data_IF_632427924261
#
_entry.id   IF_632427924261
#
_cell.length_a   1.000
_cell.length_b   1.000
_cell.length_c   1.000
_cell.angle_alpha   90.00
_cell.angle_beta   90.00
_cell.angle_gamma   90.00
#
_symmetry.space_group_name_H-M   'P 1'
#
loop_
_entity.id
_entity.type
_entity.pdbx_description
1 polymer ?
#
# COMPACT_ATOMS: atom_id res chain seq x y z
N UNK A 1 9.90 -15.98 -28.97
CA UNK A 1 10.74 -15.89 -27.64
C UNK A 1 9.97 -14.35 -27.10
N UNK A 2 10.54 -13.35 -27.12
CA UNK A 2 9.62 -11.88 -26.88
C UNK A 2 8.34 -12.14 -26.30
N UNK A 3 7.36 -12.65 -27.38
CA UNK A 3 6.19 -12.48 -26.67
C UNK A 3 5.93 -13.10 -25.39
N UNK A 4 6.56 -14.90 -25.04
CA UNK A 4 6.48 -15.09 -23.76
C UNK A 4 7.31 -14.48 -22.51
N UNK A 5 8.35 -13.18 -22.95
CA UNK A 5 8.75 -12.83 -21.21
C UNK A 5 7.67 -12.52 -20.38
N UNK A 6 7.81 -13.15 -19.44
CA UNK A 6 7.03 -12.88 -18.28
C UNK A 6 6.87 -11.29 -17.80
N UNK A 7 6.18 -10.48 -17.06
CA UNK A 7 5.99 -9.50 -17.01
C UNK A 7 6.08 -8.49 -17.40
N UNK A 8 6.24 -8.70 -19.05
CA UNK A 8 6.80 -7.98 -19.93
C UNK A 8 5.37 -7.25 -20.27
N UNK A 9 4.99 -5.53 -20.44
CA UNK A 9 3.48 -5.10 -20.81
C UNK A 9 3.73 -5.18 -22.83
N UNK A 10 2.50 -5.31 -22.96
CA UNK A 10 2.50 -4.91 -24.85
C UNK A 10 3.42 -4.17 -25.16
N UNK A 11 3.84 -2.55 -24.60
CA UNK A 11 4.58 -1.95 -25.14
C UNK A 11 5.86 -1.97 -25.05
N UNK A 12 6.16 -2.99 -23.79
CA UNK A 12 7.63 -3.25 -23.77
C UNK A 12 8.11 -4.18 -24.75
N UNK A 13 7.08 -5.42 -24.80
CA UNK A 13 6.76 -6.23 -26.24
C UNK A 13 7.41 -5.95 -27.53
N UNK A 14 6.51 -4.86 -27.83
CA UNK A 14 6.39 -3.84 -29.40
C UNK A 14 8.09 -2.92 -28.95
N UNK A 15 7.94 -2.50 -28.08
CA UNK A 15 9.90 -1.92 -28.14
C UNK A 15 10.70 -2.89 -28.72
N UNK A 16 10.69 -4.34 -27.81
CA UNK A 16 11.61 -4.94 -28.02
C UNK A 16 11.42 -5.49 -29.48
N UNK A 17 10.34 -5.98 -30.48
CA UNK A 17 9.58 -5.97 -31.80
C UNK A 17 10.44 -5.32 -32.77
N UNK A 18 10.28 -3.32 -32.54
CA UNK A 18 11.11 -2.86 -33.28
C UNK A 18 12.99 -2.69 -33.19
N UNK A 19 13.38 -2.90 -32.00
CA UNK A 19 14.94 -3.58 -32.40
C UNK A 19 14.99 -4.92 -33.02
N UNK A 20 13.88 -5.69 -32.86
CA UNK A 20 14.45 -6.52 -33.55
C UNK A 20 14.59 -6.18 -35.44
N UNK A 21 13.44 -5.54 -35.28
CA UNK A 21 13.71 -4.98 -37.10
C UNK A 21 14.55 -4.12 -37.30
N UNK A 22 15.00 -2.89 -36.31
CA UNK A 22 16.20 -2.37 -36.62
C UNK A 22 17.28 -3.74 -37.02
N UNK A 23 17.74 -4.24 -35.89
CA UNK A 23 18.77 -5.45 -36.19
C UNK A 23 18.69 -6.37 -37.08
N UNK A 24 17.62 -6.63 -37.88
CA UNK A 24 17.41 -7.50 -38.80
C UNK A 24 17.74 -6.87 -40.21
N UNK A 25 17.36 -5.00 -40.43
CA UNK A 25 17.56 -4.38 -41.20
C UNK A 25 18.98 -3.94 -41.41
N UNK A 26 19.78 -3.26 -40.23
CA UNK A 26 21.38 -3.53 -40.27
C UNK A 26 22.36 -4.88 -40.66
N UNK A 27 21.48 -6.00 -40.50
CA UNK A 27 21.98 -7.04 -40.55
C UNK A 27 22.22 -7.39 -42.21
N UNK A 28 21.17 -6.90 -43.26
CA UNK A 28 20.95 -6.86 -44.25
C UNK A 28 21.60 -6.07 -44.69
N UNK A 29 21.52 -4.85 -44.78
CA UNK A 29 22.94 -3.57 -44.97
C UNK A 29 23.92 -3.90 -44.95
N UNK A 30 24.53 -4.56 -44.02
CA UNK A 30 26.10 -4.94 -43.75
C UNK A 30 26.21 -6.57 -44.99
N UNK A 31 25.01 -7.40 -44.89
CA UNK A 31 25.47 -8.44 -45.97
C UNK A 31 25.23 -7.64 -47.42
N UNK A 32 24.79 -6.57 -47.86
CA UNK A 32 24.92 -5.96 -49.30
C UNK A 32 26.32 -5.23 -49.64
N UNK A 33 26.56 -4.52 -48.22
CA UNK A 33 27.88 -3.77 -48.53
C UNK A 33 28.92 -5.24 -48.48
N UNK A 34 29.03 -6.38 -48.11
CA UNK A 34 29.88 -7.00 -47.86
C UNK A 34 30.92 -6.98 -49.51
N UNK A 35 31.85 -6.84 -49.67
CA UNK A 35 32.45 -7.64 -50.89
C UNK A 35 33.22 -8.74 -51.60
N UNK A 36 33.27 -9.52 -50.33
CA UNK A 36 33.61 -11.41 -50.28
C UNK A 36 33.12 -11.74 -49.28
N UNK A 37 33.01 -13.64 -49.88
CA UNK A 37 32.53 -14.42 -48.97
C UNK A 37 32.34 -14.05 -47.01
N UNK A 38 34.07 -13.78 -46.79
CA UNK A 38 34.47 -13.83 -45.37
C UNK A 38 33.79 -12.63 -44.55
N UNK A 39 33.65 -11.63 -45.85
CA UNK A 39 32.55 -10.29 -45.14
C UNK A 39 31.08 -10.92 -44.95
N UNK A 40 30.50 -11.47 -45.65
CA UNK A 40 29.37 -12.09 -45.71
C UNK A 40 28.83 -12.96 -44.37
N UNK A 41 29.89 -13.85 -44.62
CA UNK A 41 30.22 -14.76 -43.24
C UNK A 41 30.21 -14.29 -42.08
N UNK A 42 30.63 -12.74 -42.18
CA UNK A 42 30.79 -12.24 -40.57
C UNK A 42 29.66 -11.47 -40.55
N UNK A 43 29.02 -10.44 -41.53
CA UNK A 43 27.61 -9.61 -41.27
C UNK A 43 26.47 -10.92 -40.81
N UNK A 44 26.65 -12.09 -41.03
CA UNK A 44 25.55 -12.72 -41.55
C UNK A 44 25.92 -12.85 -39.86
N UNK A 45 26.37 -13.97 -39.10
CA UNK A 45 27.04 -14.24 -37.82
C UNK A 45 26.44 -12.99 -36.72
N UNK A 46 26.98 -11.69 -37.07
CA UNK A 46 26.95 -10.75 -36.34
C UNK A 46 25.06 -10.15 -36.13
N UNK A 47 24.80 -9.98 -37.32
CA UNK A 47 23.33 -10.14 -37.91
C UNK A 47 22.64 -10.91 -36.75
N UNK A 48 22.92 -12.13 -36.94
CA UNK A 48 22.07 -13.39 -36.25
C UNK A 48 22.31 -13.18 -34.82
N UNK A 49 23.82 -12.63 -34.11
CA UNK A 49 23.90 -12.76 -32.87
C UNK A 49 22.95 -11.64 -32.45
N UNK A 50 22.89 -10.35 -33.06
CA UNK A 50 22.37 -8.91 -32.54
C UNK A 50 20.58 -9.19 -32.45
N UNK A 51 20.37 -10.23 -33.42
CA UNK A 51 18.58 -10.37 -33.35
C UNK A 51 18.75 -11.34 -32.57
N UNK A 52 19.20 -11.96 -32.10
CA UNK A 52 19.04 -13.24 -30.44
C UNK A 52 19.25 -12.58 -29.38
N UNK A 53 19.78 -11.40 -29.53
CA UNK A 53 20.37 -10.88 -28.01
C UNK A 53 19.12 -9.70 -27.53
N UNK A 54 18.01 -9.28 -28.44
CA UNK A 54 17.18 -8.49 -28.03
C UNK A 54 15.93 -9.29 -27.42
N UNK A 55 15.73 -8.24 -26.24
CA UNK A 55 14.72 -8.65 -25.30
C UNK A 55 13.52 -7.94 -24.92
N UNK A 56 12.99 -8.05 -24.52
CA UNK A 56 11.99 -6.88 -23.47
C UNK A 56 12.77 -6.46 -22.35
N UNK A 57 12.33 -5.04 -21.94
CA UNK A 57 13.15 -4.21 -20.70
C UNK A 57 11.96 -4.26 -19.85
N UNK A 58 11.71 -4.96 -19.25
CA UNK A 58 10.58 -5.17 -18.03
C UNK A 58 11.19 -4.62 -16.99
N UNK A 59 10.38 -3.69 -16.67
CA UNK A 59 10.16 -2.34 -15.53
C UNK A 59 8.85 -2.03 -15.33
N UNK A 60 7.68 -2.17 -15.84
CA UNK A 60 6.32 -1.33 -16.01
C UNK A 60 5.89 -1.85 -14.43
N UNK A 61 5.59 -3.26 -14.38
CA UNK A 61 5.09 -4.15 -13.04
C UNK A 61 5.84 -4.19 -11.95
N UNK A 62 6.93 -3.79 -11.89
CA UNK A 62 8.05 -3.49 -10.18
C UNK A 62 7.62 -2.67 -10.29
N UNK A 63 7.76 -1.32 -10.65
CA UNK A 63 7.73 -0.51 -9.98
C UNK A 63 6.68 -0.01 -9.69
N UNK A 64 5.71 -0.62 -10.37
CA UNK A 64 4.03 -0.62 -9.85
C UNK A 64 3.92 -1.20 -8.47
N UNK A 65 4.51 -2.13 -8.16
CA UNK A 65 4.50 -3.40 -7.05
C UNK A 65 5.39 -2.09 -5.45
N UNK A 66 6.87 -1.83 -6.27
CA UNK A 66 7.44 -1.30 -5.03
C UNK A 66 6.77 0.14 -4.70
N UNK A 67 5.98 0.82 -5.87
CA UNK A 67 4.72 1.96 -5.13
C UNK A 67 3.96 1.30 -3.93
N UNK A 68 3.16 0.01 -4.58
CA UNK A 68 2.46 -0.73 -3.29
C UNK A 68 3.23 -0.47 -1.85
N UNK A 69 4.40 -1.19 -1.83
CA UNK A 69 4.75 -1.67 -1.02
C UNK A 69 5.29 -0.11 0.17
N UNK A 70 5.75 0.74 -0.63
CA UNK A 70 6.04 1.80 -0.08
C UNK A 70 4.62 2.24 0.23
N UNK A 71 3.65 2.10 -0.22
CA UNK A 71 2.51 3.01 0.41
C UNK A 71 1.77 2.21 2.10
N UNK A 72 2.07 1.29 1.59
CA UNK A 72 1.52 0.24 2.95
C UNK A 72 2.26 0.19 4.13
N UNK A 73 3.78 0.19 3.69
CA UNK A 73 4.70 0.73 4.81
C UNK A 73 4.33 1.97 5.37
N UNK A 74 4.12 3.38 4.58
CA UNK A 74 3.41 4.54 5.01
C UNK A 74 2.37 4.75 5.88
N UNK A 75 0.88 3.31 5.51
CA UNK A 75 0.11 3.05 6.01
C UNK A 75 0.00 2.65 7.18
N UNK A 76 1.08 1.76 7.45
CA UNK A 76 1.26 0.69 8.38
C UNK A 76 1.74 1.56 9.92
N UNK A 77 2.62 2.38 8.96
CA UNK A 77 2.94 3.69 10.26
C UNK A 77 2.22 5.01 10.61
N UNK A 78 1.10 4.97 9.98
CA UNK A 78 0.35 6.02 10.51
C UNK A 78 -0.77 5.43 10.75
N UNK A 79 -1.30 3.71 11.07
CA UNK A 79 -2.05 3.13 11.50
C UNK A 79 -1.31 3.10 13.70
N UNK A 80 0.09 2.96 13.44
CA UNK A 80 0.48 2.44 14.58
C UNK A 80 0.46 3.80 15.56
N UNK A 81 0.40 5.27 14.99
CA UNK A 81 0.17 6.66 15.36
C UNK A 81 -1.08 6.75 15.60
N UNK A 82 -2.42 6.08 15.57
CA UNK A 82 -3.27 6.38 15.66
C UNK A 82 -3.87 6.68 17.25
N UNK A 83 -4.58 7.93 17.16
CA UNK A 83 -4.84 8.04 19.12
C UNK A 83 -5.70 7.20 19.66
N UNK A 84 -5.35 6.88 20.84
CA UNK A 84 -6.81 5.67 21.52
C UNK A 84 -7.28 4.43 20.35
N UNK A 85 -6.18 4.29 19.67
CA UNK A 85 -6.53 2.52 19.13
C UNK A 85 -5.50 1.85 19.98
N UNK A 86 -6.13 0.66 20.51
CA UNK A 86 -5.81 -0.72 21.25
C UNK A 86 -4.77 -1.30 20.38
N UNK A 87 -3.59 -2.24 20.46
CA UNK A 87 -2.93 -2.89 19.45
C UNK A 87 -3.77 -3.92 18.96
N UNK A 88 -5.30 -4.40 19.02
CA UNK A 88 -5.75 -5.74 18.68
C UNK A 88 -6.75 -4.73 17.63
N UNK A 89 -6.98 -3.30 17.59
CA UNK A 89 -7.77 -2.88 16.74
C UNK A 89 -6.31 -2.44 15.58
N UNK A 90 -5.15 -1.78 16.03
CA UNK A 90 -4.33 -1.92 15.09
C UNK A 90 -3.54 -2.52 14.25
N UNK A 91 -3.64 -4.09 14.83
CA UNK A 91 -3.04 -5.25 14.44
C UNK A 91 -4.32 -5.99 13.34
N UNK A 92 -5.49 -5.31 13.89
CA UNK A 92 -6.52 -5.72 12.68
C UNK A 92 -6.45 -4.48 11.25
N UNK A 93 -6.46 -3.41 11.82
CA UNK A 93 -6.06 -2.92 10.58
C UNK A 93 -4.98 -2.50 9.40
N UNK A 94 -3.93 -3.55 9.96
CA UNK A 94 -2.72 -3.74 9.77
C UNK A 94 -3.04 -4.94 8.51
N UNK A 95 -3.53 -5.85 9.12
CA UNK A 95 -3.68 -7.31 8.51
C UNK A 95 -4.95 -6.46 6.98
N UNK A 96 -5.64 -6.21 6.95
CA UNK A 96 -6.39 -5.18 5.68
C UNK A 96 -5.50 -4.47 5.05
N UNK A 97 -4.57 -3.88 5.42
CA UNK A 97 -3.02 -3.29 4.51
C UNK A 97 -2.40 -4.22 3.74
N UNK A 98 -2.34 -5.62 4.30
CA UNK A 98 -1.54 -6.72 3.43
C UNK A 98 -2.74 -7.57 3.00
N UNK A 99 -3.95 -7.33 3.18
CA UNK A 99 -4.87 -7.94 2.28
C UNK A 99 -4.93 -7.09 1.00
N UNK A 100 -5.08 -5.54 1.05
CA UNK A 100 -5.11 -4.75 -0.06
C UNK A 100 -3.92 -4.35 -0.63
N UNK A 101 -2.61 -5.15 -0.78
CA UNK A 101 -1.31 -5.28 -0.72
C UNK A 101 -1.66 -6.01 -1.93
N UNK A 102 -1.81 -7.28 -1.03
CA UNK A 102 -2.05 -8.75 -2.21
C UNK A 102 -3.18 -8.88 -3.09
N UNK A 103 -4.40 -7.88 -3.21
CA UNK A 103 -5.69 -8.04 -4.16
C UNK A 103 -4.67 -6.68 -5.31
N UNK A 104 -4.20 -5.70 -5.09
CA UNK A 104 -3.53 -4.62 -5.52
C UNK A 104 -1.90 -5.23 -6.57
N UNK A 105 -1.12 -5.53 -5.72
CA UNK A 105 -0.44 -7.18 -6.57
C UNK A 105 -0.70 -8.09 -8.29
N UNK A 106 -1.68 -8.62 -7.21
CA UNK A 106 -2.43 -9.86 -8.31
C UNK A 106 -3.25 -8.92 -9.20
N UNK A 107 -3.80 -7.91 -8.98
CA UNK A 107 -4.33 -6.72 -10.55
C UNK A 107 -3.09 -6.46 -11.28
N UNK A 108 -2.01 -5.99 -10.71
CA UNK A 108 -0.63 -5.49 -11.32
C UNK A 108 -0.26 -6.43 -12.34
N UNK A 109 -0.26 -8.04 -11.60
CA UNK A 109 0.42 -8.97 -12.36
C UNK A 109 -0.60 -9.54 -13.57
N UNK A 110 -1.99 -9.26 -13.69
CA UNK A 110 -2.96 -9.77 -14.53
C UNK A 110 -3.02 -8.56 -15.55
N UNK A 111 -2.29 -7.75 -15.51
CA UNK A 111 -2.54 -6.14 -16.41
C UNK A 111 -1.66 -6.73 -17.54
N UNK A 112 -2.06 -6.38 -18.40
CA UNK A 112 -1.12 -6.92 -19.93
C UNK A 112 -0.60 -5.81 -20.63
N UNK A 113 -1.01 -4.21 -20.27
CA UNK A 113 -0.42 -3.37 -21.15
C UNK A 113 -0.37 -2.34 -19.70
N UNK A 114 0.72 -0.96 -20.06
CA UNK A 114 1.20 -0.30 -19.11
C UNK A 114 0.13 0.52 -18.09
N UNK A 115 -1.37 1.03 -19.25
CA UNK A 115 -2.56 1.54 -18.42
C UNK A 115 -3.00 0.78 -17.38
N UNK A 116 -2.91 -0.71 -17.80
CA UNK A 116 -3.82 -1.66 -17.19
C UNK A 116 -3.12 -1.58 -16.21
N UNK A 117 -1.63 -1.16 -16.00
CA UNK A 117 -0.69 -1.53 -14.57
C UNK A 117 -0.75 0.05 -13.89
N UNK A 118 -0.71 0.77 -14.75
CA UNK A 118 -1.20 2.23 -13.72
C UNK A 118 -2.67 2.53 -13.38
N UNK A 119 -3.65 1.77 -14.16
CA UNK A 119 -4.78 1.94 -13.26
C UNK A 119 -4.93 0.95 -11.77
N UNK A 120 -4.26 -0.75 -11.96
CA UNK A 120 -4.41 -1.37 -11.23
C UNK A 120 -3.55 -0.58 -9.86
N UNK A 121 -2.23 0.13 -10.29
CA UNK A 121 -1.84 0.21 -8.96
C UNK A 121 -1.95 1.54 -8.55
N UNK A 122 -2.81 2.16 -9.19
CA UNK A 122 -4.00 3.63 -8.22
C UNK A 122 -4.97 3.07 -7.35
N UNK A 123 -6.06 2.53 -8.27
CA UNK A 123 -6.79 1.53 -7.15
C UNK A 123 -5.98 0.73 -6.17
N UNK A 124 -5.35 0.35 -6.07
CA UNK A 124 -4.45 -0.38 -4.87
C UNK A 124 -4.07 0.39 -3.76
N UNK A 125 -3.27 1.85 -4.52
CA UNK A 125 -3.00 3.36 -3.91
C UNK A 125 -4.31 3.60 -2.87
N UNK A 126 -5.30 3.76 -3.81
CA UNK A 126 -6.43 4.26 -2.62
C UNK A 126 -7.30 3.44 -1.77
N UNK A 127 -6.87 1.78 -2.41
CA UNK A 127 -7.84 0.91 -1.35
C UNK A 127 -6.60 0.87 -0.31
N UNK A 128 -5.29 0.99 -0.26
CA UNK A 128 -4.55 1.20 1.13
C UNK A 128 -4.79 2.21 1.71
N UNK A 129 -5.30 3.45 0.99
CA UNK A 129 -4.74 4.89 1.76
C UNK A 129 -6.25 4.82 2.52
N UNK A 130 -7.91 4.27 2.08
CA UNK A 130 -8.52 4.37 3.53
C UNK A 130 -8.98 3.62 4.08
N UNK A 131 -7.48 2.88 4.76
CA UNK A 131 -7.76 1.68 5.87
C UNK A 131 -7.40 2.61 7.32
N UNK A 132 -8.55 1.95 7.96
CA UNK A 132 -8.02 2.93 9.26
C UNK A 132 -7.88 1.54 10.40
N UNK A 133 -7.66 1.66 12.43
CA UNK A 133 -8.18 1.37 13.36
C UNK A 133 -9.34 1.63 13.10
N UNK A 134 -10.34 1.05 13.75
CA UNK A 134 -11.38 1.12 14.23
C UNK A 134 -11.38 1.65 16.09
N UNK A 135 -11.47 2.67 16.29
CA UNK A 135 -11.15 2.83 17.41
C UNK A 135 -12.69 3.44 18.42
N UNK A 136 -12.47 2.19 19.44
CA UNK A 136 -13.82 1.53 20.13
C UNK A 136 -13.51 1.64 21.64
N UNK A 137 -12.49 0.62 21.74
CA UNK A 137 -12.30 0.04 23.54
C UNK A 137 -12.12 1.45 24.34
N UNK A 138 -11.27 1.87 24.13
CA UNK A 138 -10.89 3.32 24.79
C UNK A 138 -12.05 4.34 25.04
N UNK A 139 -12.73 4.58 23.95
CA UNK A 139 -13.82 5.68 23.70
C UNK A 139 -15.03 5.02 24.71
N UNK A 140 -15.23 3.84 24.78
CA UNK A 140 -15.94 2.66 25.33
C UNK A 140 -16.07 3.32 26.94
N UNK A 141 -14.74 2.57 27.22
CA UNK A 141 -14.41 2.67 28.96
C UNK A 141 -14.50 4.14 29.31
N UNK A 142 -14.24 5.34 28.48
CA UNK A 142 -14.04 6.51 28.70
C UNK A 142 -15.75 6.88 28.72
N UNK A 143 -16.25 6.32 28.45
CA UNK A 143 -17.72 6.74 28.23
C UNK A 143 -18.61 6.14 29.64
N UNK A 144 -18.11 5.17 30.11
CA UNK A 144 -18.69 3.92 30.88
C UNK A 144 -18.15 4.92 32.32
N UNK A 145 -16.89 5.59 32.60
CA UNK A 145 -16.75 6.39 33.45
C UNK A 145 -17.68 7.49 33.81
N UNK A 146 -17.92 8.42 32.52
CA UNK A 146 -18.88 9.33 32.83
C UNK A 146 -20.21 9.08 33.63
N UNK A 147 -20.42 8.03 32.92
CA UNK A 147 -21.84 7.51 33.16
C UNK A 147 -21.61 7.55 34.64
N UNK A 148 -20.76 6.04 35.26
CA UNK A 148 -20.69 6.58 36.81
C UNK A 148 -20.70 7.31 37.58
N UNK A 149 -19.86 8.58 37.10
CA UNK A 149 -19.72 9.73 37.50
C UNK A 149 -20.97 10.45 37.74
N UNK A 150 -21.66 10.61 36.96
CA UNK A 150 -23.33 11.18 36.74
C UNK A 150 -23.95 10.59 37.45
N UNK A 151 -24.11 8.89 37.78
CA UNK A 151 -24.85 8.98 38.93
C UNK A 151 -24.36 8.45 40.20
N UNK A 152 -23.15 8.86 40.29
CA UNK A 152 -22.86 8.83 41.86
C UNK A 152 -22.87 10.41 42.16
N UNK A 153 -22.65 11.43 41.37
CA UNK A 153 -23.06 12.60 41.73
C UNK A 153 -24.42 13.14 42.26
N UNK A 154 -25.05 12.39 41.03
CA UNK A 154 -26.87 12.14 41.44
C UNK A 154 -27.23 11.92 42.39
N UNK A 155 -26.70 10.50 43.26
CA UNK A 155 -26.39 10.08 44.92
C UNK A 155 -26.43 11.12 45.65
N UNK A 156 -25.04 11.76 45.69
CA UNK A 156 -24.69 12.78 46.45
C UNK A 156 -25.57 13.77 46.47
N UNK A 157 -26.42 13.94 45.53
CA UNK A 157 -27.10 15.41 45.91
C UNK A 157 -28.52 15.01 46.46
N UNK A 158 -28.92 13.60 46.50
CA UNK A 158 -30.18 13.06 47.06
C UNK A 158 -29.42 12.47 48.84
N UNK A 159 -28.39 13.10 49.07
CA UNK A 159 -27.78 13.00 50.40
C UNK A 159 -28.44 13.58 51.22
N UNK A 160 -29.07 12.94 52.47
CA UNK A 160 -30.14 13.85 53.28
C UNK A 160 -29.16 14.09 54.48
N UNK A 161 -29.65 15.65 55.07
CA UNK A 161 -28.81 15.99 56.39
C UNK A 161 -27.55 16.31 55.53
N UNK A 162 -26.74 16.89 54.62
CA UNK A 162 -25.83 17.04 54.08
C UNK A 162 -25.81 18.45 53.25
N UNK A 163 -24.74 19.55 54.18
CA UNK A 163 -25.09 20.56 53.58
C UNK A 163 -24.73 21.02 51.77
N UNK A 164 -24.80 22.00 51.25
CA UNK A 164 -24.29 22.45 49.59
C UNK A 164 -23.00 21.92 49.63
N UNK A 165 -21.77 22.66 50.45
CA UNK A 165 -20.90 22.37 50.69
C UNK A 165 -20.00 20.70 50.83
N UNK A 166 -20.52 20.30 51.62
CA UNK A 166 -20.12 18.66 51.94
C UNK A 166 -20.81 17.92 50.20
N UNK A 167 -21.76 18.39 49.54
CA UNK A 167 -21.78 18.17 49.04
C UNK A 167 -21.06 18.26 47.76
N UNK A 168 -20.90 19.56 47.52
CA UNK A 168 -19.88 20.05 46.38
C UNK A 168 -18.15 19.06 46.66
N UNK A 169 -17.88 19.57 48.26
CA UNK A 169 -16.35 18.74 47.90
C UNK A 169 -16.37 16.94 47.71
N UNK A 170 -17.61 16.60 48.36
CA UNK A 170 -17.88 14.97 47.32
C UNK A 170 -17.76 14.70 45.94
N UNK A 171 -18.32 16.27 45.42
CA UNK A 171 -18.31 16.32 43.79
C UNK A 171 -17.25 16.53 43.08
N UNK A 172 -16.63 17.07 43.47
CA UNK A 172 -15.10 16.93 43.64
C UNK A 172 -13.80 16.31 42.98
N UNK A 173 -14.49 15.16 44.62
CA UNK A 173 -13.42 13.78 44.54
C UNK A 173 -14.10 13.34 43.43
N UNK A 174 -15.36 13.26 42.93
CA UNK A 174 -15.48 12.29 42.00
C UNK A 174 -15.01 12.63 40.80
N UNK A 175 -14.58 14.27 40.30
CA UNK A 175 -14.23 14.72 38.95
C UNK A 175 -13.00 14.50 39.30
N UNK A 176 -12.07 14.28 40.22
CA UNK A 176 -10.85 14.03 40.55
C UNK A 176 -10.44 12.64 40.13
N UNK A 177 -11.50 11.36 40.64
CA UNK A 177 -11.27 10.17 40.43
C UNK A 177 -11.60 9.84 39.02
N UNK A 178 -12.40 10.44 38.18
CA UNK A 178 -12.77 10.52 37.02
C UNK A 178 -11.80 11.01 36.25
N UNK A 179 -10.86 12.05 36.37
CA UNK A 179 -9.44 12.87 35.59
C UNK A 179 -8.54 12.00 35.83
N UNK A 180 -8.19 11.43 37.47
CA UNK A 180 -7.20 10.13 36.86
C UNK A 180 -7.64 8.72 36.34
N UNK A 181 -8.89 7.96 36.60
CA UNK A 181 -9.45 6.92 35.86
C UNK A 181 -9.12 7.53 34.56
N UNK A 182 -9.55 8.93 33.50
CA UNK A 182 -9.44 8.69 31.97
C UNK A 182 -7.93 8.69 31.62
N UNK A 183 -7.20 9.50 32.61
CA UNK A 183 -5.35 9.82 32.40
C UNK A 183 -5.03 8.78 32.02
N UNK A 184 -5.30 7.31 33.13
CA UNK A 184 -4.66 5.90 32.97
C UNK A 184 -5.36 4.83 31.71
N UNK A 185 -6.50 5.85 30.60
CA UNK A 185 -6.63 5.14 29.45
C UNK A 185 -5.89 5.71 28.08
#
# INVERSE_FOLDING_TARGET
EIDQTPNATDEEKAAAKAKVDEAVTTAKNAIDQATNNAGVDTAKTNGVDSINNVQPTVVKKDEAKTAIENAARAKKAEIDQTPNATDEEKVAAKAKVDEAVNNAKASIDQATNNDGVDTAKSNGLDSINNIQPTVVKKDEAKTAIDKAAEAKKAEIDQTPNATDEEKAAAKAKVDEAVTTAKNAI
#
